data_IF_854671291223
#
_entry.id   IF_854671291223
#
_cell.length_a   1.000
_cell.length_b   1.000
_cell.length_c   1.000
_cell.angle_alpha   90.00
_cell.angle_beta   90.00
_cell.angle_gamma   90.00
#
_symmetry.space_group_name_H-M   'P 1'
#
loop_
_entity.id
_entity.type
_entity.pdbx_description
1 polymer ?
#
# COMPACT_ATOMS: atom_id res chain seq x y z
N UNK A 1 -15.22 0.27 -16.87
CA UNK A 1 -14.27 1.12 -17.35
C UNK A 1 -12.82 1.00 -16.42
N UNK A 2 -11.83 1.09 -18.01
CA UNK A 2 -10.60 0.30 -17.23
C UNK A 2 -9.96 0.68 -15.86
N UNK A 3 -10.57 2.06 -15.39
CA UNK A 3 -10.32 2.21 -13.93
C UNK A 3 -10.82 1.14 -12.61
N UNK A 4 -11.95 1.00 -13.23
CA UNK A 4 -12.63 -0.70 -12.77
C UNK A 4 -11.48 -1.75 -12.47
N UNK A 5 -11.22 -1.95 -13.58
CA UNK A 5 -10.37 -2.82 -13.41
C UNK A 5 -9.39 -2.90 -12.82
N UNK A 6 -8.81 -1.63 -12.98
CA UNK A 6 -7.43 -1.56 -11.77
C UNK A 6 -7.72 -1.25 -10.64
N UNK A 7 -9.03 -0.93 -10.13
CA UNK A 7 -9.26 -0.98 -8.63
C UNK A 7 -9.30 -2.72 -8.47
N UNK A 8 -10.40 -3.22 -9.27
CA UNK A 8 -10.64 -4.76 -8.52
C UNK A 8 -9.21 -5.73 -8.62
N UNK A 9 -7.98 -5.30 -9.62
CA UNK A 9 -6.75 -6.23 -9.21
C UNK A 9 -6.15 -5.29 -8.39
N UNK A 10 -6.15 -4.06 -7.61
CA UNK A 10 -5.65 -3.96 -6.17
C UNK A 10 -6.51 -4.28 -4.95
N UNK A 11 -8.02 -4.62 -5.32
CA UNK A 11 -8.59 -5.17 -4.24
C UNK A 11 -8.02 -6.77 -3.87
N UNK A 12 -8.54 -7.26 -4.92
CA UNK A 12 -7.82 -8.31 -4.95
C UNK A 12 -6.24 -8.74 -4.58
N UNK A 13 -5.32 -7.91 -4.91
CA UNK A 13 -3.62 -8.17 -4.19
C UNK A 13 -3.72 -7.72 -2.83
N UNK A 14 -4.59 -6.89 -2.81
CA UNK A 14 -4.83 -6.61 -1.19
C UNK A 14 -5.08 -7.59 -0.30
N UNK A 15 -6.32 -8.00 -0.72
CA UNK A 15 -6.54 -9.39 0.33
C UNK A 15 -5.90 -10.54 0.11
N UNK A 16 -5.13 -10.71 -0.67
CA UNK A 16 -3.97 -12.09 -0.63
C UNK A 16 -2.56 -11.32 -0.14
N UNK A 17 -2.09 -10.03 0.13
CA UNK A 17 -1.27 -9.31 0.93
C UNK A 17 -1.61 -9.77 2.49
N UNK A 18 -2.95 -9.74 2.28
CA UNK A 18 -3.26 -9.41 4.24
C UNK A 18 -3.59 -10.48 4.76
N UNK A 19 -3.56 -11.90 3.26
CA UNK A 19 -3.95 -13.23 4.47
C UNK A 19 -2.51 -13.87 4.13
N UNK A 20 -1.36 -13.34 3.72
CA UNK A 20 0.05 -13.87 3.97
C UNK A 20 1.05 -12.98 5.07
N UNK A 21 -0.16 -11.77 5.69
CA UNK A 21 0.63 -10.74 6.82
C UNK A 21 1.31 -9.67 5.81
N UNK A 22 1.63 -9.67 4.24
CA UNK A 22 2.13 -8.69 3.63
C UNK A 22 1.58 -7.01 3.68
N UNK A 23 2.16 -6.37 3.01
CA UNK A 23 1.46 -4.89 3.61
C UNK A 23 1.36 -4.22 1.54
N UNK A 24 0.54 -3.82 1.12
CA UNK A 24 0.24 -3.22 -0.35
C UNK A 24 0.32 -1.53 0.19
N UNK A 25 1.34 -1.38 -0.77
CA UNK A 25 1.58 0.45 -0.84
C UNK A 25 1.87 1.17 -1.82
N UNK A 26 1.45 2.17 -2.69
CA UNK A 26 1.04 3.16 -3.82
C UNK A 26 2.41 3.99 -3.73
N UNK A 27 3.13 3.65 -4.75
CA UNK A 27 4.76 4.36 -4.51
C UNK A 27 4.78 4.92 -5.72
N UNK A 28 3.51 5.06 -6.65
CA UNK A 28 3.46 6.45 -7.89
C UNK A 28 2.33 6.20 -7.92
N UNK A 29 2.06 7.30 -9.18
CA UNK A 29 -0.09 7.09 -10.07
C UNK A 29 0.39 5.77 -10.75
N UNK A 30 -0.93 5.00 -10.39
CA UNK A 30 -0.82 3.60 -10.65
C UNK A 30 0.52 2.38 -10.76
N UNK A 31 1.25 2.85 -9.73
CA UNK A 31 2.19 2.17 -9.21
C UNK A 31 2.70 1.45 -7.45
N UNK A 32 2.38 0.54 -7.20
CA UNK A 32 2.06 -0.52 -6.30
C UNK A 32 3.27 -1.22 -5.76
N UNK A 33 4.03 -0.99 -4.59
CA UNK A 33 4.31 -2.27 -4.11
C UNK A 33 3.71 -3.15 -3.14
N UNK A 34 4.04 -4.57 -3.12
CA UNK A 34 3.60 -5.93 -1.94
C UNK A 34 5.03 -6.06 -1.66
N UNK A 35 5.04 -5.75 -0.24
CA UNK A 35 5.83 -6.21 0.93
C UNK A 35 5.47 -7.35 1.82
N UNK A 36 6.37 -8.20 1.65
CA UNK A 36 6.23 -9.83 2.79
C UNK A 36 6.24 -9.25 3.94
N UNK A 37 5.92 -10.00 5.23
CA UNK A 37 5.66 -9.68 6.35
C UNK A 37 7.17 -10.02 7.05
N UNK A 38 7.82 -10.23 6.29
CA UNK A 38 9.41 -10.40 7.16
C UNK A 38 10.89 -8.99 5.92
N UNK A 39 10.18 -8.07 5.49
CA UNK A 39 10.94 -6.75 4.71
C UNK A 39 10.37 -6.03 5.97
N UNK A 40 10.68 -5.11 5.26
CA UNK A 40 10.66 -3.64 6.45
C UNK A 40 11.08 -2.99 5.50
N UNK A 41 10.34 -1.31 4.95
CA UNK A 41 10.80 -0.17 4.05
C UNK A 41 11.65 0.76 4.71
N UNK A 42 12.55 0.93 4.47
CA UNK A 42 12.88 1.82 5.65
C UNK A 42 12.52 3.48 5.16
N UNK A 43 11.69 3.88 5.89
CA UNK A 43 11.35 5.41 6.04
C UNK A 43 9.53 5.21 5.25
N UNK A 44 9.34 3.81 5.22
CA UNK A 44 7.72 4.04 5.83
C UNK A 44 6.70 4.33 7.10
N UNK A 45 7.65 4.13 8.11
CA UNK A 45 6.39 4.12 9.08
C UNK A 45 6.66 5.87 9.75
N UNK A 46 7.74 6.38 9.33
CA UNK A 46 7.39 8.17 9.30
C UNK A 46 6.40 8.64 8.32
N UNK A 47 6.78 8.06 7.12
CA UNK A 47 5.34 8.45 6.08
C UNK A 47 4.07 8.20 6.58
N UNK A 48 3.85 7.36 7.58
CA UNK A 48 2.47 6.48 7.69
C UNK A 48 2.36 7.11 9.17
N UNK A 49 3.19 7.46 9.46
CA UNK A 49 3.07 8.19 11.07
C UNK A 49 2.60 9.90 10.76
N UNK A 50 3.25 10.52 9.67
CA UNK A 50 3.45 11.70 9.31
C UNK A 50 1.64 12.00 8.47
N UNK A 51 1.16 10.75 7.76
CA UNK A 51 -0.33 10.98 7.05
C UNK A 51 -1.50 10.47 8.04
N UNK A 52 -1.12 9.81 9.32
CA UNK A 52 -1.74 9.24 10.05
C UNK A 52 -2.31 10.48 11.24
N UNK A 53 -1.09 11.27 11.57
CA UNK A 53 -1.54 12.73 12.28
C UNK A 53 -1.74 13.67 12.19
N UNK A 54 -2.08 13.81 10.43
CA UNK A 54 -3.01 14.82 10.15
C UNK A 54 -1.17 16.39 10.46
N UNK A 55 -0.54 16.64 9.30
CA UNK A 55 0.24 17.56 9.06
C UNK A 55 -0.62 18.38 8.75
N UNK A 56 -1.07 19.22 9.96
CA UNK A 56 -2.19 20.57 9.81
C UNK A 56 -0.67 21.85 9.91
N UNK A 57 0.08 21.75 8.56
CA UNK A 57 0.61 23.14 7.76
C UNK A 57 0.65 23.27 6.56
#
# INVERSE_FOLDING_TARGET
TEKDVSRRIIDFLSGVAYANGGKIKRVATNTYIIIPYNVDLTGDDLMDELENNGAYY
#
